data_IF_723735319260
#
_entry.id   IF_723735319260
#
_cell.length_a   1.000
_cell.length_b   1.000
_cell.length_c   1.000
_cell.angle_alpha   90.00
_cell.angle_beta   90.00
_cell.angle_gamma   90.00
#
_symmetry.space_group_name_H-M   'P 1'
#
loop_
_entity.id
_entity.type
_entity.pdbx_description
1 polymer ?
#
# COMPACT_ATOMS: atom_id res chain seq x y z
N UNK A 1 -11.91 -16.10 -14.95
CA UNK A 1 -12.21 -16.23 -13.67
C UNK A 1 -13.53 -16.59 -13.51
N UNK A 2 -13.79 -17.60 -12.76
CA UNK A 2 -15.20 -18.69 -12.26
C UNK A 2 -15.48 -17.72 -11.72
N UNK A 3 -17.08 -17.71 -11.88
CA UNK A 3 -18.23 -16.75 -10.90
C UNK A 3 -18.68 -16.51 -10.05
N UNK A 4 -17.13 -16.56 -9.22
CA UNK A 4 -17.10 -16.70 -7.61
C UNK A 4 -17.35 -15.19 -7.38
N UNK A 5 -18.83 -14.75 -7.03
CA UNK A 5 -19.65 -13.84 -6.59
C UNK A 5 -18.25 -13.37 -5.60
N UNK A 6 -18.27 -11.90 -5.40
CA UNK A 6 -17.43 -10.72 -4.78
C UNK A 6 -18.82 -11.09 -3.89
N UNK A 7 -18.31 -11.30 -2.42
CA UNK A 7 -19.40 -11.84 -1.31
C UNK A 7 -20.07 -10.64 -0.45
N UNK A 8 -18.48 -10.13 -0.05
CA UNK A 8 -18.91 -8.89 1.29
C UNK A 8 -18.25 -7.57 0.77
N UNK A 9 -17.43 -7.88 -0.43
CA UNK A 9 -17.33 -6.38 -1.54
C UNK A 9 -17.16 -6.44 -2.85
N UNK A 10 -17.55 -4.99 -3.28
CA UNK A 10 -18.15 -5.27 -4.58
C UNK A 10 -17.30 -4.42 -5.75
N UNK A 11 -16.85 -4.80 -7.02
CA UNK A 11 -16.19 -3.93 -7.94
C UNK A 11 -16.97 -2.65 -8.67
N UNK A 12 -16.38 -1.56 -8.65
CA UNK A 12 -17.03 -0.38 -8.95
C UNK A 12 -16.98 -0.34 -10.47
N UNK A 13 -18.19 -0.74 -10.87
CA UNK A 13 -18.80 -0.66 -12.65
C UNK A 13 -18.80 0.40 -13.53
N UNK A 14 -18.73 1.58 -12.37
CA UNK A 14 -19.35 3.08 -13.55
C UNK A 14 -17.88 3.48 -13.79
N UNK A 15 -17.68 4.00 -14.71
CA UNK A 15 -16.38 4.60 -15.47
C UNK A 15 -16.15 5.59 -14.41
N UNK A 16 -17.31 6.42 -14.60
CA UNK A 16 -16.97 8.13 -13.74
C UNK A 16 -16.77 7.97 -12.41
N UNK A 17 -16.69 6.83 -11.60
CA UNK A 17 -16.78 6.63 -10.77
C UNK A 17 -15.43 6.19 -10.72
N UNK A 18 -14.82 4.85 -11.29
CA UNK A 18 -13.36 5.43 -11.58
C UNK A 18 -12.55 5.94 -12.07
N UNK A 19 -12.92 6.80 -13.08
CA UNK A 19 -11.92 7.88 -13.09
C UNK A 19 -11.69 8.72 -11.70
N UNK A 20 -12.52 9.24 -11.50
CA UNK A 20 -12.75 9.88 -10.00
C UNK A 20 -11.76 9.46 -8.73
N UNK A 21 -11.98 8.12 -8.79
CA UNK A 21 -11.13 7.16 -7.68
C UNK A 21 -9.59 7.25 -8.23
N UNK A 22 -9.47 6.94 -9.56
CA UNK A 22 -8.06 7.06 -10.01
C UNK A 22 -7.67 8.49 -10.18
N UNK A 23 -8.21 9.53 -10.43
CA UNK A 23 -7.83 10.94 -10.00
C UNK A 23 -7.42 11.35 -8.68
N UNK A 24 -8.21 10.71 -7.63
CA UNK A 24 -7.67 10.50 -6.48
C UNK A 24 -6.32 10.12 -6.03
N UNK A 25 -6.54 9.15 -6.40
CA UNK A 25 -5.17 8.31 -6.19
C UNK A 25 -3.96 8.63 -6.48
N UNK A 26 -3.73 9.15 -7.97
CA UNK A 26 -2.90 9.79 -9.11
C UNK A 26 -1.94 11.12 -8.39
N UNK A 27 -2.86 11.87 -7.33
CA UNK A 27 -2.51 12.69 -5.95
C UNK A 27 -1.48 12.19 -5.83
N UNK A 28 -1.01 11.07 -5.38
CA UNK A 28 -0.62 10.47 -4.22
C UNK A 28 0.59 9.19 -4.50
N UNK A 29 -0.05 8.70 -5.66
CA UNK A 29 0.65 7.27 -6.35
C UNK A 29 0.41 7.68 -7.78
N UNK A 30 1.65 7.54 -8.09
CA UNK A 30 1.43 7.84 -10.15
C UNK A 30 2.22 6.26 -10.66
N UNK A 31 0.74 5.32 -10.91
CA UNK A 31 1.53 4.56 -11.53
C UNK A 31 1.11 4.53 -13.26
N UNK A 32 1.49 5.55 -13.82
CA UNK A 32 1.53 5.83 -15.63
C UNK A 32 2.61 4.64 -15.92
N UNK A 33 3.76 4.25 -15.43
CA UNK A 33 4.65 3.49 -15.82
C UNK A 33 4.28 1.97 -15.30
N UNK A 34 4.41 1.05 -16.07
CA UNK A 34 4.41 -0.14 -15.94
C UNK A 34 4.97 -0.78 -14.82
N UNK A 35 6.26 -0.42 -15.13
CA UNK A 35 7.67 -1.29 -13.83
C UNK A 35 7.81 -0.17 -12.84
N UNK A 36 7.15 0.99 -12.64
CA UNK A 36 7.58 2.13 -11.43
C UNK A 36 6.74 2.19 -10.79
N UNK A 37 6.67 2.35 -9.19
CA UNK A 37 5.87 2.83 -8.63
C UNK A 37 6.41 3.70 -7.73
N UNK A 38 5.92 4.94 -8.14
CA UNK A 38 6.00 6.44 -7.44
C UNK A 38 5.17 7.00 -6.76
N UNK A 39 6.14 7.07 -5.21
CA UNK A 39 4.92 7.80 -4.26
C UNK A 39 5.23 9.59 -4.56
N UNK A 40 4.28 10.32 -4.19
CA UNK A 40 4.25 11.38 -4.62
C UNK A 40 4.08 11.95 -3.00
N UNK A 41 5.24 13.16 -2.92
CA UNK A 41 5.29 13.65 -1.36
C UNK A 41 4.48 14.67 -1.14
N UNK A 42 3.80 14.20 0.02
CA UNK A 42 2.60 14.82 0.26
C UNK A 42 2.70 15.96 1.29
N UNK A 43 2.83 16.89 1.45
CA UNK A 43 3.68 18.44 2.86
C UNK A 43 2.54 17.30 4.43
N UNK A 44 3.70 17.49 5.30
CA UNK A 44 3.58 16.91 6.44
C UNK A 44 3.20 15.40 6.48
N UNK A 45 3.39 14.41 5.56
CA UNK A 45 2.97 13.00 5.77
C UNK A 45 4.43 12.35 5.64
N UNK A 46 4.54 11.39 6.18
CA UNK A 46 5.18 10.20 6.07
C UNK A 46 5.11 9.11 5.53
N UNK A 47 5.75 8.19 5.15
CA UNK A 47 6.07 7.20 4.50
C UNK A 47 6.77 5.78 5.12
N UNK A 48 6.00 4.54 5.38
CA UNK A 48 6.75 3.89 6.88
C UNK A 48 6.81 2.39 5.84
N UNK A 49 7.71 1.51 5.53
CA UNK A 49 7.06 0.50 4.94
C UNK A 49 7.75 -0.69 5.95
N UNK A 50 6.98 -1.67 6.11
CA UNK A 50 6.34 -2.76 7.37
C UNK A 50 6.57 -3.53 6.50
N UNK A 51 7.10 -5.04 7.03
CA UNK A 51 7.30 -6.50 6.77
C UNK A 51 5.31 -6.77 6.33
N UNK A 52 5.13 -7.66 5.52
CA UNK A 52 3.72 -8.05 5.46
C UNK A 52 3.92 -9.61 4.58
N UNK A 53 4.41 -10.42 4.93
CA UNK A 53 4.46 -11.64 4.56
C UNK A 53 3.26 -11.92 3.41
N UNK A 54 2.03 -12.57 4.41
CA UNK A 54 0.77 -12.23 3.71
C UNK A 54 0.06 -10.67 4.04
N UNK A 55 -0.26 -10.05 3.18
CA UNK A 55 -0.80 -8.84 3.20
C UNK A 55 -2.04 -8.99 4.14
N UNK A 56 -2.29 -8.10 5.24
CA UNK A 56 -3.39 -8.40 6.12
C UNK A 56 -3.76 -9.64 6.54
N UNK A 57 -2.90 -10.62 6.90
CA UNK A 57 -3.12 -11.69 7.67
C UNK A 57 -3.10 -11.30 9.04
N UNK A 58 -4.07 -11.94 9.77
CA UNK A 58 -4.15 -11.96 11.33
C UNK A 58 -3.80 -10.21 12.45
N UNK A 59 -2.81 -10.09 12.84
CA UNK A 59 -2.48 -8.38 13.04
C UNK A 59 -2.62 -7.22 12.38
N UNK A 60 -1.89 -7.53 11.11
CA UNK A 60 -2.37 -6.46 10.03
C UNK A 60 -3.55 -6.10 9.42
N UNK A 61 -4.34 -7.09 9.52
CA UNK A 61 -5.99 -6.68 9.46
C UNK A 61 -6.58 -5.83 10.63
N UNK A 62 -6.13 -6.67 12.02
CA UNK A 62 -7.02 -6.29 12.96
C UNK A 62 -6.66 -4.67 13.05
N UNK A 63 -4.64 -4.71 12.95
CA UNK A 63 -4.84 -2.99 13.05
C UNK A 63 -5.37 -1.94 11.83
N UNK A 64 -5.20 -2.39 10.58
CA UNK A 64 -5.93 -1.58 9.78
C UNK A 64 -7.43 -1.74 9.74
N UNK A 65 -8.68 -2.10 10.60
CA UNK A 65 -9.81 -1.83 10.89
C UNK A 65 -9.89 -1.37 12.01
N UNK A 66 -8.60 -1.56 13.14
CA UNK A 66 -8.78 -0.59 14.19
C UNK A 66 -8.83 0.63 13.40
N UNK A 67 -7.84 1.18 13.35
CA UNK A 67 -7.29 2.45 12.65
C UNK A 67 -8.43 2.74 11.85
N UNK A 68 -8.72 2.54 10.73
CA UNK A 68 -9.84 3.13 9.60
C UNK A 68 -11.14 3.17 10.48
N UNK A 69 -11.86 2.45 11.47
CA UNK A 69 -12.61 2.92 12.37
C UNK A 69 -12.85 3.78 13.23
N UNK A 70 -11.31 3.65 13.83
CA UNK A 70 -11.67 4.98 14.77
C UNK A 70 -11.24 5.75 13.89
N UNK A 71 -11.04 6.57 12.86
CA UNK A 71 -11.08 7.48 11.89
C UNK A 71 -12.26 7.58 11.28
N UNK A 72 -13.35 6.68 11.76
CA UNK A 72 -14.72 6.97 11.12
C UNK A 72 -14.90 6.39 9.44
N UNK A 73 -14.08 5.82 9.13
CA UNK A 73 -14.18 5.04 7.56
C UNK A 73 -14.92 3.53 7.66
N UNK A 74 -15.90 3.86 7.15
CA UNK A 74 -16.96 2.22 6.86
C UNK A 74 -16.90 1.96 5.90
N UNK A 75 -15.28 2.32 5.07
CA UNK A 75 -15.14 1.74 3.92
C UNK A 75 -14.14 2.24 3.28
N UNK A 76 -13.61 0.92 2.95
CA UNK A 76 -11.76 1.28 2.19
C UNK A 76 -12.07 1.02 0.55
N UNK A 77 -11.19 1.94 -0.29
CA UNK A 77 -11.06 1.62 -1.36
C UNK A 77 -10.23 0.88 -2.32
N UNK A 78 -9.51 -0.22 -2.63
CA UNK A 78 -8.61 -0.99 -3.39
C UNK A 78 -8.67 -0.64 -4.77
N UNK A 79 -7.80 -0.09 -5.46
CA UNK A 79 -7.24 0.18 -6.63
C UNK A 79 -5.70 -0.77 -7.16
N UNK A 80 -6.26 -1.87 -8.18
CA UNK A 80 -4.89 -2.52 -8.43
C UNK A 80 -4.04 -1.38 -8.88
N UNK A 81 -2.34 -1.68 -8.94
CA UNK A 81 -1.38 -0.66 -9.02
C UNK A 81 -0.77 -1.79 -10.63
N UNK A 82 -1.36 -2.23 -11.14
CA UNK A 82 -0.96 -3.43 -12.22
C UNK A 82 -2.21 -3.58 -13.47
N UNK A 83 -1.68 -3.29 -14.51
CA UNK A 83 -2.39 -3.59 -15.52
C UNK A 83 -3.05 -5.52 -15.43
N UNK A 84 -4.35 -5.61 -14.94
CA UNK A 84 -4.87 -6.98 -14.94
C UNK A 84 -6.17 -7.10 -15.76
N UNK A 85 -5.68 -7.57 -17.13
CA UNK A 85 -6.64 -8.26 -17.82
C UNK A 85 -8.25 -8.75 -17.60
N UNK A 86 -9.71 -8.11 -18.00
CA UNK A 86 -11.00 -8.58 -17.25
C UNK A 86 -10.84 -8.25 -15.83
N UNK A 87 -10.04 -7.42 -15.13
CA UNK A 87 -10.00 -7.08 -13.83
C UNK A 87 -10.76 -5.77 -12.81
N UNK A 88 -11.47 -5.78 -12.49
CA UNK A 88 -12.04 -4.70 -11.84
C UNK A 88 -11.36 -3.74 -11.63
N UNK A 89 -11.14 -2.39 -12.23
CA UNK A 89 -10.41 -1.13 -11.88
C UNK A 89 -10.63 -0.46 -10.56
N UNK A 90 -11.27 -1.06 -9.06
CA UNK A 90 -11.28 -0.48 -8.30
C UNK A 90 -12.12 -1.33 -7.53
N UNK A 91 -11.85 -1.76 -6.15
CA UNK A 91 -13.20 -2.29 -5.40
C UNK A 91 -13.31 -1.20 -4.32
N UNK A 92 -14.62 -1.39 -3.61
CA UNK A 92 -15.14 -1.05 -2.38
C UNK A 92 -15.22 -1.73 -1.70
N UNK A 93 -14.77 -1.89 -0.23
CA UNK A 93 -14.56 -2.55 0.82
C UNK A 93 -15.00 -2.25 1.94
N UNK A 94 -15.82 -2.55 2.77
CA UNK A 94 -16.94 -2.43 4.21
C UNK A 94 -15.33 -2.54 4.34
N UNK A 95 -15.13 -1.84 5.69
CA UNK A 95 -14.38 -1.82 7.35
C UNK A 95 -14.88 -3.26 7.92
N UNK A 96 -14.79 -4.18 7.79
CA UNK A 96 -15.08 -5.86 8.37
C UNK A 96 -14.28 -6.35 8.26
N UNK A 97 -14.09 -7.68 9.34
CA UNK A 97 -12.79 -8.42 9.00
C UNK A 97 -13.60 -9.77 8.09
N UNK A 98 -14.83 -10.01 7.86
CA UNK A 98 -14.83 -10.93 7.09
C UNK A 98 -14.56 -9.99 5.73
N UNK A 99 -14.78 -9.07 5.58
CA UNK A 99 -14.93 -8.24 4.03
C UNK A 99 -13.17 -8.05 3.90
N UNK A 100 -12.40 -7.46 4.47
CA UNK A 100 -11.11 -7.29 4.20
C UNK A 100 -10.52 -9.10 3.97
N UNK A 101 -10.64 -9.65 4.72
CA UNK A 101 -10.74 -11.89 4.49
C UNK A 101 -10.61 -12.26 3.50
N UNK A 102 -11.52 -11.80 2.62
CA UNK A 102 -11.94 -12.30 1.59
C UNK A 102 -11.50 -11.70 0.33
N UNK A 103 -11.17 -10.19 0.54
CA UNK A 103 -10.07 -9.34 -0.27
C UNK A 103 -9.05 -10.15 -0.12
N UNK A 104 -8.71 -9.92 0.71
CA UNK A 104 -6.80 -10.84 1.19
C UNK A 104 -6.79 -12.05 0.13
N UNK A 105 -7.50 -12.94 0.40
CA UNK A 105 -7.87 -14.37 0.40
C UNK A 105 -7.71 -14.04 -1.24
N UNK A 106 -8.51 -13.09 -2.32
CA UNK A 106 -9.00 -13.20 -3.53
C UNK A 106 -7.86 -12.38 -4.47
N UNK A 107 -7.47 -11.26 -3.57
CA UNK A 107 -6.98 -9.94 -4.03
C UNK A 107 -4.99 -10.20 -3.43
N UNK A 108 -4.69 -10.85 -2.59
CA UNK A 108 -3.33 -10.50 -2.22
C UNK A 108 -2.17 -10.82 -2.78
N UNK A 109 -2.35 -11.37 -3.97
CA UNK A 109 -1.16 -11.66 -4.82
C UNK A 109 -1.08 -10.52 -5.84
N UNK A 110 -2.02 -9.37 -5.99
CA UNK A 110 -1.63 -8.13 -6.68
C UNK A 110 -0.91 -7.04 -5.87
N UNK A 111 -0.80 -6.31 -6.71
CA UNK A 111 -0.54 -4.76 -6.08
C UNK A 111 -1.63 -4.00 -6.09
N UNK A 112 -1.83 -3.26 -4.61
CA UNK A 112 -3.01 -2.23 -4.58
C UNK A 112 -2.19 -1.35 -3.61
N UNK A 113 -3.07 -0.09 -3.97
CA UNK A 113 -3.39 0.72 -3.41
C UNK A 113 -4.50 1.28 -2.50
N UNK A 114 -4.52 1.37 -1.05
CA UNK A 114 -5.81 1.23 -0.39
C UNK A 114 -5.64 2.48 0.12
N UNK A 115 -6.80 3.00 -0.15
CA UNK A 115 -7.35 4.24 0.74
C UNK A 115 -8.94 4.70 1.47
N UNK A 116 -9.02 5.82 2.22
CA UNK A 116 -10.72 5.40 1.94
C UNK A 116 -10.94 7.13 1.97
N UNK A 117 -12.09 6.59 0.74
CA UNK A 117 -12.85 8.05 -0.23
C UNK A 117 -12.15 9.55 -0.21
N UNK A 118 -10.96 9.78 0.31
CA UNK A 118 -9.89 11.14 0.41
C UNK A 118 -8.83 10.42 0.68
N UNK A 119 -7.72 10.55 -0.37
CA UNK A 119 -6.06 9.85 -0.15
C UNK A 119 -5.59 11.14 1.11
N UNK A 120 -6.18 11.39 2.65
CA UNK A 120 -5.75 11.48 3.34
C UNK A 120 -4.34 10.57 4.11
N UNK A 121 -4.53 9.33 3.39
CA UNK A 121 -3.58 8.06 3.62
C UNK A 121 -3.40 7.11 2.52
N UNK A 122 -2.38 6.55 2.51
CA UNK A 122 -2.62 5.23 1.42
C UNK A 122 -1.66 4.38 1.74
N UNK A 123 -2.19 2.60 1.80
CA UNK A 123 -1.34 2.08 1.95
C UNK A 123 -0.92 1.15 0.83
N UNK A 124 0.03 1.04 0.26
CA UNK A 124 0.54 -0.19 -0.99
C UNK A 124 0.81 -1.02 -0.34
N UNK A 125 0.28 -1.60 -0.93
CA UNK A 125 0.25 -3.37 -0.80
C UNK A 125 1.49 -4.29 -1.90
N UNK A 126 2.39 -4.86 -1.64
CA UNK A 126 3.49 -4.97 -2.75
C UNK A 126 3.63 -6.38 -2.74
N UNK A 127 3.80 -7.21 -3.98
CA UNK A 127 3.96 -8.47 -4.02
C UNK A 127 5.84 -8.84 -3.77
N UNK A 128 6.16 -7.84 -2.52
CA UNK A 128 7.38 -8.40 -1.89
C UNK A 128 7.46 -8.12 -0.81
N UNK A 129 6.21 -8.73 0.29
CA UNK A 129 5.86 -9.17 1.34
C UNK A 129 6.25 -8.18 2.07
N UNK A 130 6.12 -6.83 1.49
CA UNK A 130 5.84 -5.52 2.43
C UNK A 130 5.13 -4.20 1.72
N UNK A 131 4.76 -3.42 2.81
CA UNK A 131 3.22 -2.76 3.04
C UNK A 131 4.42 -1.23 2.97
N UNK A 132 3.99 0.08 1.88
CA UNK A 132 4.18 1.27 2.51
C UNK A 132 2.82 1.52 3.18
N UNK A 133 2.83 2.60 4.06
CA UNK A 133 2.25 3.00 5.12
C UNK A 133 2.22 4.69 4.82
N UNK A 134 1.72 5.09 4.26
CA UNK A 134 1.77 6.56 3.67
C UNK A 134 0.65 7.68 4.53
N UNK A 135 0.64 8.41 5.20
CA UNK A 135 -0.04 9.74 5.47
C UNK A 135 0.43 10.74 6.47
N UNK A 136 -0.51 11.31 7.41
CA UNK A 136 -0.29 12.00 8.54
C UNK A 136 0.72 10.99 9.35
N UNK A 137 2.02 11.72 10.39
CA UNK A 137 2.26 10.77 11.38
C UNK A 137 1.46 10.64 12.42
N UNK A 138 -0.06 11.25 13.04
CA UNK A 138 -0.90 10.42 13.63
C UNK A 138 -1.45 9.12 13.14
N UNK A 139 -1.99 9.46 11.71
CA UNK A 139 -2.31 8.14 11.34
C UNK A 139 -1.55 6.87 10.99
N UNK A 140 -0.13 6.81 10.52
CA UNK A 140 1.14 6.15 10.50
C UNK A 140 1.42 5.42 11.91
N UNK A 141 1.37 6.48 12.54
CA UNK A 141 1.99 5.71 14.34
C UNK A 141 0.33 4.64 15.08
N UNK A 142 -0.60 4.77 14.70
CA UNK A 142 -1.57 4.62 14.71
C UNK A 142 -2.05 2.71 14.20
N UNK A 143 -1.63 3.09 12.91
CA UNK A 143 -1.54 2.39 11.88
C UNK A 143 -0.13 0.99 12.71
N UNK A 144 0.67 1.51 12.71
CA UNK A 144 2.00 0.99 12.91
C UNK A 144 1.84 0.10 14.38
N UNK A 145 0.77 1.16 15.83
CA UNK A 145 1.04 0.67 16.66
C UNK A 145 2.55 0.61 17.17
N UNK A 146 3.01 1.25 16.98
CA UNK A 146 4.45 1.90 17.70
C UNK A 146 5.07 2.98 17.03
N UNK A 147 5.87 3.73 17.67
CA UNK A 147 6.47 4.70 16.83
C UNK A 147 7.43 4.63 15.22
N UNK A 148 7.23 5.50 14.84
CA UNK A 148 8.11 5.41 12.84
C UNK A 148 9.32 4.97 13.11
N UNK A 149 10.36 5.85 13.93
CA UNK A 149 11.90 5.27 13.59
C UNK A 149 11.63 3.87 14.45
N UNK A 150 10.84 3.23 15.29
CA UNK A 150 10.72 1.67 15.73
C UNK A 150 10.50 0.73 14.62
N UNK A 151 9.44 1.45 13.77
CA UNK A 151 9.30 0.65 12.24
C UNK A 151 10.34 0.63 11.46
N UNK A 152 10.87 1.38 11.10
CA UNK A 152 12.40 1.82 10.56
C UNK A 152 13.29 0.39 11.24
N UNK A 153 13.60 0.83 12.45
CA UNK A 153 14.51 -0.25 12.57
C UNK A 153 13.86 -2.08 12.18
N UNK A 154 12.83 -2.32 12.80
CA UNK A 154 11.96 -3.37 12.55
C UNK A 154 12.43 -3.89 11.20
N UNK A 155 12.10 -2.79 9.68
CA UNK A 155 12.05 -3.34 8.74
C UNK A 155 13.66 -3.14 8.02
N UNK A 156 14.70 -2.25 8.54
CA UNK A 156 15.93 -2.64 8.72
C UNK A 156 16.39 -4.03 9.07
N UNK A 157 15.86 -4.87 9.96
CA UNK A 157 16.10 -6.25 10.40
C UNK A 157 15.86 -6.98 9.71
N UNK A 158 14.70 -6.61 9.03
CA UNK A 158 13.78 -7.56 7.85
C UNK A 158 14.29 -7.88 7.19
N UNK A 159 15.04 -6.81 6.20
CA UNK A 159 15.77 -6.62 4.78
C UNK A 159 17.10 -7.12 4.80
N UNK A 160 18.02 -6.89 6.35
CA UNK A 160 19.41 -7.93 6.48
C UNK A 160 18.85 -8.89 6.81
N UNK A 161 17.85 -9.59 7.48
CA UNK A 161 17.58 -11.23 8.10
C UNK A 161 17.39 -11.97 6.84
N UNK A 162 16.60 -10.71 5.42
CA UNK A 162 16.13 -11.78 4.36
C UNK A 162 17.10 -12.14 3.18
N UNK A 163 17.37 -13.67 3.64
CA UNK A 163 18.64 -14.55 2.68
C UNK A 163 17.89 -15.34 1.84
N UNK A 164 16.73 -15.67 1.65
CA UNK A 164 16.09 -16.62 1.30
C UNK A 164 16.02 -16.22 -0.65
N UNK A 165 16.31 -14.89 -0.66
CA UNK A 165 15.36 -14.82 -2.01
C UNK A 165 16.60 -14.03 -3.08
N UNK A 166 17.82 -13.67 -2.35
CA UNK A 166 18.99 -12.80 -3.83
C UNK A 166 19.23 -11.84 -2.91
N UNK A 167 20.60 -11.82 -2.89
CA UNK A 167 21.25 -10.50 -2.50
C UNK A 167 20.54 -9.56 -3.48
N UNK A 168 19.86 -9.45 -4.52
CA UNK A 168 19.42 -8.59 -5.50
C UNK A 168 18.14 -7.96 -4.96
N UNK A 169 17.34 -8.87 -3.83
CA UNK A 169 15.81 -9.05 -3.30
C UNK A 169 16.56 -8.00 -2.37
N UNK A 170 17.64 -8.65 -1.77
CA UNK A 170 18.06 -7.55 0.10
C UNK A 170 18.27 -6.22 -0.76
N UNK A 171 19.06 -5.99 -1.37
CA UNK A 171 19.38 -4.70 -2.55
C UNK A 171 17.99 -3.90 -2.14
N UNK A 172 16.99 -4.46 -2.95
CA UNK A 172 15.63 -3.77 -2.92
C UNK A 172 15.01 -3.47 -1.59
N UNK A 173 14.90 -4.00 -1.11
CA UNK A 173 14.37 -3.73 0.25
C UNK A 173 15.60 -2.69 0.70
N UNK A 174 16.48 -2.66 0.96
CA UNK A 174 17.27 -1.64 1.71
C UNK A 174 17.54 -0.01 0.76
N UNK A 175 17.10 -0.34 -0.68
CA UNK A 175 16.71 0.88 -1.87
C UNK A 175 15.61 1.74 -1.13
N UNK A 176 14.22 0.89 -0.72
CA UNK A 176 12.89 1.08 -0.64
C UNK A 176 13.18 2.04 1.06
N UNK A 177 13.80 1.53 2.26
CA UNK A 177 14.29 1.76 3.40
C UNK A 177 14.97 3.04 3.00
N UNK A 178 15.90 3.50 2.24
CA UNK A 178 16.60 4.48 2.21
C UNK A 178 15.88 5.84 1.06
N UNK A 179 14.72 5.21 0.26
CA UNK A 179 13.67 6.17 -0.07
C UNK A 179 13.30 6.23 0.49
N UNK A 180 12.50 6.13 1.54
CA UNK A 180 11.49 6.36 2.27
C UNK A 180 12.03 6.67 3.84
N UNK A 181 13.11 6.35 4.03
CA UNK A 181 13.39 7.11 5.96
C UNK A 181 14.51 8.67 5.21
N UNK A 182 15.04 8.50 3.79
CA UNK A 182 16.04 9.56 3.93
C UNK A 182 15.35 10.51 2.80
N UNK A 183 14.84 9.85 1.53
CA UNK A 183 14.51 11.01 0.38
C UNK A 183 13.02 11.36 0.81
N UNK A 184 12.23 10.71 1.12
CA UNK A 184 10.80 11.24 1.39
C UNK A 184 10.77 12.37 2.15
N UNK A 185 11.34 11.94 3.47
CA UNK A 185 11.20 13.48 4.27
C UNK A 185 11.49 14.56 3.93
N UNK A 186 13.05 14.36 3.03
CA UNK A 186 13.37 15.87 3.21
C UNK A 186 13.10 16.26 1.31
N UNK A 187 12.22 15.48 0.46
CA UNK A 187 12.09 16.04 -0.35
C UNK A 187 10.72 16.70 -0.37
N UNK A 188 10.51 18.07 -1.25
CA UNK A 188 9.38 18.86 -1.68
C UNK A 188 8.47 18.08 -1.92
N UNK A 189 7.29 18.88 -1.59
CA UNK A 189 5.92 18.47 -2.12
C UNK A 189 5.81 18.18 -3.45
N UNK A 190 4.61 17.07 -3.63
CA UNK A 190 4.51 16.79 -5.16
C UNK A 190 5.92 15.99 -6.18
N UNK A 191 6.47 16.00 -5.16
CA UNK A 191 7.97 15.41 -5.82
C UNK A 191 7.72 14.02 -5.80
N UNK A 192 7.65 13.08 -6.63
CA UNK A 192 7.69 11.81 -6.89
C UNK A 192 8.95 10.75 -6.47
N UNK A 193 8.77 9.94 -5.93
CA UNK A 193 9.88 9.20 -4.78
C UNK A 193 9.59 7.93 -5.44
N UNK A 194 10.88 7.57 -6.08
CA UNK A 194 10.83 5.58 -6.77
C UNK A 194 10.82 4.75 -5.70
N UNK A 195 9.91 3.75 -5.71
CA UNK A 195 9.81 2.52 -4.73
C UNK A 195 10.04 1.02 -5.62
N UNK A 196 10.55 1.53 -6.51
CA UNK A 196 11.07 0.59 -7.35
C UNK A 196 12.88 0.84 -7.72
N UNK A 197 14.02 0.18 -7.35
CA UNK A 197 15.21 0.36 -8.08
C UNK A 197 15.10 0.23 -9.43
N UNK A 198 15.97 1.02 -10.20
CA UNK A 198 16.38 0.56 -12.13
C UNK A 198 16.77 -1.06 -11.73
N UNK A 199 15.74 -1.63 -12.56
CA UNK A 199 16.60 -3.29 -13.06
C UNK A 199 18.08 -3.59 -13.15
N UNK A 200 18.99 -2.48 -13.17
CA UNK A 200 20.24 -2.53 -13.03
C UNK A 200 21.37 -2.66 -11.99
N UNK A 201 20.29 -2.38 -10.62
CA UNK A 201 20.94 -3.42 -9.87
C UNK A 201 21.70 -4.58 -9.64
N UNK A 202 21.86 -5.21 -10.94
CA UNK A 202 22.83 -6.56 -11.01
C UNK A 202 24.09 -6.49 -10.77
#
# INVERSE_FOLDING_TARGET
MSNDEWIFFHPVVNSESVNEIQKKLSKVVDISREDNLLLIKQSGWVAVPVESGDHFSGDDRDKLLDCVLEYGYREIIAVPLEKLNDFPAAFIIPSTASAVEEFNRKCGGFWFAIFAGKPDWVILCTKLDYLVITGKPSFVRQFLGSEIDEAFSLFYKFASDCTYESVTWQNRLFFVLEQLKTEYPSAEADRAIDLFPPNDLG
#
